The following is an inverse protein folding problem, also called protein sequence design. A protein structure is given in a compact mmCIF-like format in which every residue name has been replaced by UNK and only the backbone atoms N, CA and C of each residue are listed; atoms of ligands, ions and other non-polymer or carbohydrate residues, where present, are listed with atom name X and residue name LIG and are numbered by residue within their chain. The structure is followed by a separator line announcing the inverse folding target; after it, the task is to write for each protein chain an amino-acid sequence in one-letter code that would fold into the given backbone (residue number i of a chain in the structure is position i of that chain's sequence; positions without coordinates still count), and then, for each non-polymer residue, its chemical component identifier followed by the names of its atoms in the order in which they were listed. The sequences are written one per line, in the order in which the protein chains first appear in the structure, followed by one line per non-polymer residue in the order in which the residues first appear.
data_IF_041781665732
#
_entry.id   IF_041781665732
#
_cell.length_a   1.000
_cell.length_b   1.000
_cell.length_c   1.000
_cell.angle_alpha   90.00
_cell.angle_beta   90.00
_cell.angle_gamma   90.00
#
_symmetry.space_group_name_H-M   'P 1'
#
loop_
_entity.id
_entity.type
_entity.pdbx_description
1 polymer ?
#
# COMPACT_ATOMS: atom_id res chain seq x y z
N UNK A 1 -15.31 -11.21 29.84
CA UNK A 1 -14.08 -11.05 29.32
C UNK A 1 -14.99 -12.07 28.17
N UNK A 2 -15.03 -11.53 27.25
CA UNK A 2 -15.47 -13.04 25.78
C UNK A 2 -14.08 -12.81 25.65
N UNK A 3 -14.18 -14.49 25.39
CA UNK A 3 -12.74 -14.95 24.56
C UNK A 3 -12.76 -14.59 23.44
N UNK A 4 -11.82 -14.04 22.28
CA UNK A 4 -12.03 -13.80 20.81
C UNK A 4 -12.46 -15.25 20.57
N UNK A 5 -13.21 -15.33 19.75
CA UNK A 5 -13.13 -16.43 18.85
C UNK A 5 -12.54 -15.60 17.41
N UNK A 6 -11.54 -16.13 16.58
CA UNK A 6 -11.23 -15.86 15.65
C UNK A 6 -12.35 -16.07 14.37
N UNK A 7 -12.77 -15.14 13.11
CA UNK A 7 -13.58 -15.15 12.58
C UNK A 7 -13.67 -16.78 11.64
N UNK A 8 -14.42 -17.28 11.49
CA UNK A 8 -14.26 -18.93 10.83
C UNK A 8 -14.28 -18.24 9.47
N UNK A 9 -14.83 -17.24 9.32
CA UNK A 9 -14.39 -16.77 7.27
C UNK A 9 -12.78 -16.70 7.19
N UNK A 10 -12.23 -16.31 8.09
CA UNK A 10 -10.88 -15.90 8.01
C UNK A 10 -10.05 -17.12 7.82
N UNK A 11 -10.59 -17.84 9.31
CA UNK A 11 -9.89 -19.44 9.27
C UNK A 11 -9.90 -20.07 7.92
N UNK A 12 -11.28 -20.10 7.75
CA UNK A 12 -11.61 -20.89 6.09
C UNK A 12 -10.82 -20.26 4.53
N UNK A 13 -10.85 -18.89 4.77
CA UNK A 13 -10.22 -18.57 3.77
C UNK A 13 -8.41 -19.01 3.98
N UNK A 14 -7.76 -18.84 4.93
CA UNK A 14 -6.62 -18.90 5.25
C UNK A 14 -6.45 -20.53 4.75
N UNK A 15 -7.40 -21.26 5.43
CA UNK A 15 -7.24 -22.88 5.34
C UNK A 15 -7.29 -23.11 3.50
N UNK A 16 -8.14 -22.78 2.99
CA UNK A 16 -8.47 -22.83 1.38
C UNK A 16 -7.27 -21.98 0.72
N UNK A 17 -6.60 -20.89 1.04
CA UNK A 17 -5.27 -20.41 0.58
C UNK A 17 -4.51 -21.34 0.51
N UNK A 18 -3.69 -21.71 1.71
CA UNK A 18 -2.96 -23.38 1.94
C UNK A 18 -2.99 -24.34 1.32
N UNK A 19 -3.86 -24.60 1.56
CA UNK A 19 -4.77 -25.86 0.34
C UNK A 19 -4.14 -25.70 -1.32
N UNK A 20 -4.85 -24.53 -1.60
CA UNK A 20 -4.44 -24.33 -3.59
C UNK A 20 -3.19 -23.96 -3.29
N UNK A 21 -2.59 -23.34 -2.75
CA UNK A 21 -0.50 -22.93 -3.07
C UNK A 21 -0.45 -24.46 -3.10
N UNK A 22 -1.02 -25.27 -1.68
CA UNK A 22 0.09 -26.92 -1.74
C UNK A 22 -0.22 -27.49 -3.16
N UNK A 23 -1.34 -27.53 -3.58
CA UNK A 23 -2.22 -28.19 -4.96
C UNK A 23 -1.28 -27.38 -6.19
N UNK A 24 -1.48 -26.11 -6.10
CA UNK A 24 -0.28 -25.46 -7.05
C UNK A 24 0.89 -25.66 -6.98
N UNK A 25 1.48 -25.63 -6.13
CA UNK A 25 2.90 -26.04 -5.84
C UNK A 25 3.94 -26.96 -6.81
N UNK A 26 2.83 -28.07 -6.54
CA UNK A 26 3.56 -29.45 -7.85
C UNK A 26 3.36 -28.85 -9.06
N UNK A 27 2.68 -27.91 -9.46
CA UNK A 27 2.16 -28.01 -11.06
C UNK A 27 3.07 -26.06 -11.65
N UNK A 28 3.45 -25.43 -10.22
CA UNK A 28 4.61 -24.32 -10.78
C UNK A 28 6.24 -24.61 -11.72
N UNK A 29 6.17 -24.24 -12.21
CA UNK A 29 7.56 -24.03 -12.75
C UNK A 29 8.36 -24.10 -11.07
N UNK A 30 9.91 -24.70 -11.32
CA UNK A 30 10.36 -24.49 -9.86
C UNK A 30 10.63 -22.92 -9.71
N UNK A 31 11.13 -22.33 -10.84
CA UNK A 31 11.70 -20.66 -10.51
C UNK A 31 10.25 -20.02 -10.21
N UNK A 32 9.01 -20.01 -10.43
CA UNK A 32 7.98 -19.22 -10.14
C UNK A 32 7.45 -19.97 -8.51
N UNK A 33 7.67 -21.01 -8.16
CA UNK A 33 8.03 -21.29 -6.73
C UNK A 33 8.26 -20.15 -5.57
N UNK A 34 8.98 -19.77 -5.29
CA UNK A 34 9.93 -19.00 -4.64
C UNK A 34 8.99 -17.57 -4.57
N UNK A 35 8.21 -17.11 -5.53
CA UNK A 35 7.60 -15.94 -5.74
C UNK A 35 6.49 -16.05 -4.79
N UNK A 36 5.59 -16.97 -5.42
CA UNK A 36 4.08 -17.46 -4.66
C UNK A 36 4.37 -17.49 -3.00
N UNK A 37 5.40 -17.78 -2.59
CA UNK A 37 5.66 -18.40 -1.01
C UNK A 37 6.03 -16.67 -0.51
N UNK A 38 6.17 -16.06 -0.64
CA UNK A 38 6.14 -14.78 -0.16
C UNK A 38 4.79 -13.69 -0.25
N UNK A 39 4.42 -13.78 -1.83
CA UNK A 39 3.35 -13.17 -1.58
C UNK A 39 2.00 -14.02 -1.03
N UNK A 40 2.12 -15.07 -0.91
CA UNK A 40 0.96 -15.90 0.06
C UNK A 40 2.03 -15.74 1.66
N UNK A 41 2.41 -15.91 2.12
CA UNK A 41 3.52 -15.57 3.15
C UNK A 41 3.03 -14.09 4.10
N UNK A 42 3.18 -13.05 2.91
CA UNK A 42 2.65 -12.06 3.05
C UNK A 42 0.91 -11.48 3.47
N UNK A 43 0.29 -12.20 2.43
CA UNK A 43 -1.33 -12.13 2.50
C UNK A 43 -1.73 -12.87 4.00
N UNK A 44 -0.62 -14.08 4.29
CA UNK A 44 -1.30 -14.65 5.66
C UNK A 44 -0.53 -14.06 6.95
N UNK A 45 0.54 -13.26 6.54
CA UNK A 45 1.53 -12.57 7.75
C UNK A 45 0.70 -11.61 8.15
N UNK A 46 0.08 -10.76 7.19
CA UNK A 46 -1.25 -9.22 7.26
C UNK A 46 -2.36 -9.98 8.03
N UNK A 47 -2.77 -11.27 7.66
CA UNK A 47 -3.97 -11.65 7.94
C UNK A 47 -3.55 -12.34 9.70
N UNK A 48 -2.70 -12.58 9.97
CA UNK A 48 -2.29 -13.09 11.19
C UNK A 48 -1.82 -12.35 12.00
N UNK A 49 -1.02 -10.95 11.83
CA UNK A 49 -0.89 -9.73 12.39
C UNK A 49 -2.37 -9.19 12.56
N UNK A 50 -3.36 -8.87 11.51
CA UNK A 50 -4.39 -8.62 12.33
C UNK A 50 -5.13 -9.08 13.25
N UNK A 51 -5.23 -10.80 13.03
CA UNK A 51 -5.36 -11.16 14.28
C UNK A 51 -4.80 -11.75 15.34
N UNK A 52 -3.55 -10.80 15.28
CA UNK A 52 -2.58 -10.71 16.56
C UNK A 52 -2.94 -9.68 17.03
N UNK A 53 -3.48 -8.46 16.30
CA UNK A 53 -3.62 -6.73 17.08
C UNK A 53 -5.13 -7.22 17.35
N UNK A 54 -6.00 -7.99 17.64
CA UNK A 54 -6.96 -8.64 17.81
C UNK A 54 -7.73 -7.49 18.88
N UNK A 55 -7.68 -5.99 19.03
CA UNK A 55 -7.97 -5.13 18.77
C UNK A 55 -8.84 -4.25 17.82
N UNK A 56 -8.28 -4.66 16.67
CA UNK A 56 -8.93 -3.62 15.55
C UNK A 56 -9.90 -4.83 15.20
N UNK A 57 -9.89 -6.20 15.68
CA UNK A 57 -11.46 -7.02 14.88
C UNK A 57 -12.51 -6.16 16.01
N UNK A 58 -12.89 -5.91 16.90
CA UNK A 58 -14.21 -5.33 17.97
C UNK A 58 -13.79 -4.14 16.94
N UNK A 59 -13.27 -3.36 16.22
CA UNK A 59 -13.51 -2.00 16.78
C UNK A 59 -13.58 -1.60 14.82
N UNK A 60 -12.89 -2.53 13.87
CA UNK A 60 -13.11 -2.72 12.71
C UNK A 60 -13.47 -3.78 11.82
N UNK A 61 -14.82 -4.66 11.97
CA UNK A 61 -14.74 -5.62 11.75
C UNK A 61 -14.66 -5.39 9.59
N UNK A 62 -15.03 -4.25 9.36
CA UNK A 62 -15.43 -4.33 7.50
C UNK A 62 -13.91 -4.63 7.03
N UNK A 63 -12.75 -4.20 8.03
CA UNK A 63 -10.75 -4.65 7.31
C UNK A 63 -10.99 -6.02 7.78
N UNK A 64 -11.19 -6.79 8.76
CA UNK A 64 -11.26 -8.17 9.17
C UNK A 64 -12.06 -9.03 7.90
N UNK A 65 -13.24 -8.71 7.74
CA UNK A 65 -13.86 -8.99 6.84
C UNK A 65 -13.46 -8.79 4.75
N UNK A 66 -13.14 -7.89 5.04
CA UNK A 66 -12.21 -7.91 3.52
C UNK A 66 -10.76 -8.66 3.70
N UNK A 67 -9.97 -8.41 4.51
CA UNK A 67 -8.63 -9.55 4.31
C UNK A 67 -8.99 -11.00 4.20
N UNK A 68 -10.13 -11.56 5.13
CA UNK A 68 -10.92 -12.49 4.62
C UNK A 68 -11.18 -12.83 3.18
N UNK A 69 -12.16 -11.89 2.71
CA UNK A 69 -12.78 -11.92 1.69
C UNK A 69 -11.35 -11.93 -0.15
N UNK A 70 -10.30 -11.05 0.49
CA UNK A 70 -9.06 -11.13 0.04
C UNK A 70 -8.72 -12.49 -0.86
N UNK A 71 -8.35 -13.05 1.08
CA UNK A 71 -8.08 -14.29 0.79
C UNK A 71 -8.90 -15.39 -0.01
N UNK A 72 -9.70 -15.40 0.02
CA UNK A 72 -10.75 -16.74 -0.55
C UNK A 72 -10.89 -16.35 -1.92
N UNK A 73 -10.77 -14.74 -2.19
CA UNK A 73 -10.44 -14.67 -4.18
C UNK A 73 -8.97 -14.85 -4.27
N UNK A 74 -8.24 -14.76 -3.81
CA UNK A 74 -6.73 -15.14 -4.05
C UNK A 74 -6.56 -16.93 -4.37
N UNK A 75 -7.36 -17.31 -3.96
CA UNK A 75 -7.56 -18.33 -3.82
C UNK A 75 -8.17 -18.84 -5.28
N UNK A 76 -9.56 -18.52 -5.03
CA UNK A 76 -10.17 -18.32 -6.32
C UNK A 76 -9.31 -17.95 -7.52
N UNK A 77 -8.53 -16.93 -7.53
CA UNK A 77 -7.40 -16.78 -8.50
C UNK A 77 -6.59 -17.68 -8.73
N UNK A 78 -5.95 -18.27 -8.17
CA UNK A 78 -5.13 -19.71 -7.98
C UNK A 78 -5.54 -20.62 -8.94
N UNK A 79 -6.76 -21.07 -8.46
CA UNK A 79 -7.89 -22.17 -8.63
C UNK A 79 -7.94 -21.91 -10.56
N UNK A 80 -8.27 -20.96 -10.56
CA UNK A 80 -8.74 -20.29 -12.27
C UNK A 80 -7.85 -20.19 -12.85
N UNK A 81 -6.22 -19.96 -12.49
CA UNK A 81 -5.21 -20.00 -13.49
C UNK A 81 -4.48 -21.11 -13.72
N UNK A 82 -4.87 -22.26 -13.01
CA UNK A 82 -4.68 -23.47 -13.14
C UNK A 82 -5.47 -24.29 -14.21
N UNK A 83 -6.59 -24.09 -14.20
CA UNK A 83 -7.58 -24.43 -14.72
C UNK A 83 -7.83 -23.27 -15.93
N UNK A 84 -7.38 -22.61 -16.57
CA UNK A 84 -7.58 -22.10 -17.67
C UNK A 84 -6.30 -21.26 -18.51
N UNK A 85 -4.96 -22.33 -17.82
CA UNK A 85 -3.40 -22.26 -18.21
C UNK A 85 -3.09 -20.48 -18.27
N UNK A 86 -3.34 -20.12 -17.27
CA UNK A 86 -3.58 -18.35 -16.86
C UNK A 86 -1.84 -18.57 -16.53
N UNK A 87 -0.88 -17.41 -17.40
CA UNK A 87 -0.05 -17.06 -16.49
C UNK A 87 0.02 -16.04 -15.51
N UNK A 88 1.37 -16.08 -14.83
CA UNK A 88 1.50 -15.34 -13.34
C UNK A 88 1.08 -14.00 -13.83
N UNK A 89 1.20 -13.27 -14.99
CA UNK A 89 0.59 -11.76 -15.07
C UNK A 89 -0.50 -11.56 -14.85
N UNK A 90 -1.57 -12.24 -15.78
CA UNK A 90 -2.51 -12.56 -15.37
C UNK A 90 -3.33 -12.36 -14.83
N UNK A 91 -2.91 -13.71 -13.54
CA UNK A 91 -3.63 -13.76 -12.68
C UNK A 91 -3.57 -13.27 -11.53
N UNK A 92 -2.52 -12.35 -11.11
CA UNK A 92 -1.97 -10.83 -10.60
C UNK A 92 -3.09 -9.73 -11.23
N UNK A 93 -3.27 -9.89 -12.39
CA UNK A 93 -3.88 -8.75 -13.16
C UNK A 93 -5.37 -8.80 -12.80
N UNK A 94 -6.04 -10.36 -12.76
CA UNK A 94 -7.52 -10.44 -12.51
C UNK A 94 -7.21 -10.41 -10.89
N UNK A 95 -6.10 -10.71 -9.89
CA UNK A 95 -6.10 -10.59 -8.71
C UNK A 95 -6.65 -9.09 -8.18
N UNK A 96 -6.03 -8.32 -9.01
CA UNK A 96 -6.27 -6.48 -8.80
C UNK A 96 -7.49 -6.63 -8.82
N UNK A 97 -8.23 -6.40 -9.83
CA UNK A 97 -9.71 -6.65 -9.82
C UNK A 97 -10.60 -6.97 -9.28
N UNK A 98 -10.35 -8.12 -8.88
CA UNK A 98 -11.22 -8.59 -7.56
C UNK A 98 -10.50 -7.85 -5.88
N UNK A 99 -8.95 -7.85 -6.04
CA UNK A 99 -9.07 -6.93 -4.70
C UNK A 99 -10.07 -5.68 -4.66
N UNK A 100 -10.20 -4.53 -5.90
CA UNK A 100 -11.25 -3.85 -5.95
C UNK A 100 -12.40 -3.93 -5.27
N UNK A 101 -12.84 -5.26 -5.71
CA UNK A 101 -14.48 -5.62 -5.59
C UNK A 101 -14.26 -6.19 -3.99
N UNK A 102 -13.69 -6.10 -3.28
CA UNK A 102 -13.43 -6.57 -2.32
C UNK A 102 -13.19 -5.00 -1.07
N UNK A 103 -12.42 -4.36 -1.20
CA UNK A 103 -11.94 -2.80 -0.96
C UNK A 103 -13.35 -2.53 -1.09
N UNK A 104 -14.21 -2.18 -1.96
CA UNK A 104 -15.75 -1.48 -2.53
C UNK A 104 -16.63 -1.62 -1.53
N UNK A 105 -16.38 -3.62 -1.57
CA UNK A 105 -17.29 -4.25 -0.47
C UNK A 105 -17.09 -3.69 0.91
N UNK A 106 -16.25 -3.66 1.33
CA UNK A 106 -15.75 -3.13 2.48
C UNK A 106 -15.68 -1.57 2.86
N UNK A 107 -15.97 -0.68 1.85
CA UNK A 107 -15.97 0.47 1.94
C UNK A 107 -17.31 1.33 2.07
N UNK A 108 -18.73 0.30 1.89
CA UNK A 108 -19.41 0.54 2.32
C UNK A 108 -20.35 0.21 3.68
N UNK A 109 -19.40 -0.41 4.75
CA UNK A 109 -19.42 -0.81 5.68
C UNK A 109 -18.55 0.62 6.49
N UNK A 110 -17.42 1.27 5.79
CA UNK A 110 -16.52 2.47 6.52
C UNK A 110 -17.30 3.31 7.47
N UNK A 111 -16.85 3.08 8.72
CA UNK A 111 -17.09 4.11 9.75
C UNK A 111 -16.17 5.65 9.43
N UNK A 112 -16.41 6.36 9.84
CA UNK A 112 -15.19 7.81 9.85
C UNK A 112 -14.50 7.61 10.84
N UNK A 113 -13.65 8.00 9.54
CA UNK A 113 -12.01 7.65 10.14
C UNK A 113 -10.89 7.46 9.23
N UNK A 114 -9.44 7.43 9.70
CA UNK A 114 -8.39 7.94 8.81
C UNK A 114 -7.92 7.01 8.40
N UNK A 115 -8.47 5.68 8.39
CA UNK A 115 -7.85 3.82 8.42
C UNK A 115 -8.46 3.38 7.07
N UNK A 116 -9.90 3.60 6.72
CA UNK A 116 -9.74 3.25 5.81
C UNK A 116 -11.67 4.10 5.11
N UNK A 117 -11.48 3.41 3.51
CA UNK A 117 -12.76 4.21 2.86
C UNK A 117 -12.46 5.43 1.99
N UNK A 118 -13.25 5.84 1.01
CA UNK A 118 -12.07 7.20 0.50
C UNK A 118 -12.59 8.20 1.29
N UNK A 119 -11.18 9.17 1.41
CA UNK A 119 -10.74 9.50 2.36
C UNK A 119 -10.47 11.16 1.11
N UNK A 120 -11.81 12.26 1.33
CA UNK A 120 -11.03 13.68 1.05
C UNK A 120 -11.30 14.54 1.94
N UNK A 121 -10.85 15.68 1.87
CA UNK A 121 -11.08 16.56 3.06
C UNK A 121 -12.31 17.42 3.64
N UNK A 122 -13.32 16.82 2.47
CA UNK A 122 -14.79 17.27 2.53
C UNK A 122 -15.27 16.04 3.36
N UNK A 123 -14.84 14.92 3.26
CA UNK A 123 -15.15 13.64 3.88
C UNK A 123 -15.22 13.23 5.04
N UNK A 124 -14.09 14.34 5.47
CA UNK A 124 -13.51 14.40 6.90
C UNK A 124 -13.92 15.41 7.74
N UNK A 125 -14.44 16.59 6.84
CA UNK A 125 -15.16 17.56 7.39
C UNK A 125 -16.74 17.58 7.34
N UNK A 126 -17.57 16.55 7.60
CA UNK A 126 -19.24 16.40 7.12
C UNK A 126 -18.99 14.99 7.26
N UNK A 127 -19.86 14.66 8.04
CA UNK A 127 -20.36 12.81 8.71
C UNK A 127 -21.21 12.72 6.98
N UNK A 128 -22.30 13.63 6.77
CA UNK A 128 -23.04 13.53 5.43
C UNK A 128 -22.18 13.40 4.64
N UNK A 129 -21.19 13.97 3.90
CA UNK A 129 -20.13 14.11 2.54
C UNK A 129 -19.72 12.66 3.17
N UNK A 130 -19.06 11.97 4.00
CA UNK A 130 -18.43 10.64 4.58
C UNK A 130 -19.56 9.66 4.05
N UNK A 131 -20.80 9.32 4.66
CA UNK A 131 -21.65 8.32 4.27
C UNK A 131 -22.21 8.19 2.85
N UNK A 132 -22.29 9.44 2.07
CA UNK A 132 -22.70 9.48 0.78
C UNK A 132 -21.61 9.33 0.00
N UNK A 133 -20.44 9.42 -0.14
CA UNK A 133 -19.24 9.63 -0.56
C UNK A 133 -18.70 8.04 -0.78
N UNK A 134 -18.34 7.18 0.39
CA UNK A 134 -18.78 5.84 1.10
C UNK A 134 -19.53 4.90 0.45
N UNK A 135 -20.97 5.02 0.20
CA UNK A 135 -21.73 4.40 -0.34
C UNK A 135 -21.28 4.55 -2.17
N UNK A 136 -21.22 5.73 -2.68
CA UNK A 136 -21.00 6.05 -4.26
C UNK A 136 -19.78 5.19 -4.91
N UNK A 137 -18.77 5.48 -3.58
CA UNK A 137 -17.38 4.96 -3.80
C UNK A 137 -17.47 3.03 -3.63
N UNK A 138 -18.30 2.27 -2.43
CA UNK A 138 -18.33 1.17 -2.46
C UNK A 138 -18.54 0.51 -4.48
N UNK A 139 -20.29 1.29 -4.61
CA UNK A 139 -20.71 0.46 -6.09
C UNK A 139 -19.76 1.15 -6.89
N UNK A 140 -19.10 2.13 -6.87
CA UNK A 140 -17.85 2.57 -8.28
C UNK A 140 -17.07 1.61 -8.09
N UNK A 141 -16.09 0.91 -7.01
CA UNK A 141 -15.04 0.41 -6.75
C UNK A 141 -15.40 -1.12 -7.18
N UNK A 142 -16.73 -1.71 -7.01
CA UNK A 142 -16.89 -2.79 -7.22
C UNK A 142 -17.23 -2.94 -8.85
N UNK A 143 -17.94 -2.12 -9.04
CA UNK A 143 -17.97 -2.33 -10.64
C UNK A 143 -16.74 -2.07 -11.69
N UNK A 144 -16.09 -1.81 -11.02
CA UNK A 144 -14.77 -0.99 -11.72
C UNK A 144 -13.72 -2.44 -11.28
N UNK A 145 -13.30 -3.04 -10.39
CA UNK A 145 -12.99 -4.04 -10.34
C UNK A 145 -13.49 -5.33 -11.01
N UNK A 146 -14.55 -5.32 -11.35
CA UNK A 146 -15.53 -6.19 -11.82
C UNK A 146 -14.90 -6.42 -13.49
N UNK A 147 -15.52 -5.17 -14.22
CA UNK A 147 -15.08 -4.64 -15.29
C UNK A 147 -14.00 -4.86 -15.51
N UNK A 148 -12.84 -4.85 -15.03
CA UNK A 148 -11.29 -4.78 -14.44
C UNK A 148 -10.47 -6.27 -14.91
N UNK A 149 -11.29 -7.29 -13.68
CA UNK A 149 -10.91 -8.48 -13.66
C UNK A 149 -11.55 -9.45 -15.13
N UNK A 150 -12.78 -9.06 -15.19
CA UNK A 150 -13.15 -9.67 -16.99
C UNK A 150 -12.40 -9.19 -17.61
N UNK A 151 -12.12 -8.07 -17.82
CA UNK A 151 -11.05 -7.82 -19.12
C UNK A 151 -10.12 -8.28 -19.21
N UNK A 152 -9.59 -8.41 -17.69
CA UNK A 152 -8.10 -9.20 -17.70
C UNK A 152 -8.21 -10.64 -18.22
N UNK A 153 -9.43 -11.41 -17.73
CA UNK A 153 -9.39 -12.49 -17.81
C UNK A 153 -9.07 -13.25 -19.44
N UNK A 154 -10.10 -12.33 -19.91
CA UNK A 154 -10.39 -12.40 -21.17
C UNK A 154 -9.58 -11.99 -22.84
N UNK A 155 -8.91 -11.02 -22.36
CA UNK A 155 -8.37 -10.48 -23.50
C UNK A 155 -6.86 -11.30 -23.63
N UNK A 156 -6.31 -11.36 -24.85
CA UNK A 156 -5.21 -11.43 -25.37
C UNK A 156 -3.90 -10.99 -24.46
N UNK A 157 -3.14 -11.87 -24.22
CA UNK A 157 -1.68 -11.27 -23.69
C UNK A 157 -0.96 -10.09 -24.12
N UNK A 158 -1.34 -10.09 -25.60
CA UNK A 158 -0.29 -9.31 -26.21
C UNK A 158 -1.22 -7.66 -26.12
N UNK A 159 -2.18 -7.68 -25.85
CA UNK A 159 -2.88 -6.40 -25.37
C UNK A 159 -2.96 -6.26 -24.03
N UNK A 160 -2.93 -7.00 -22.78
CA UNK A 160 -3.22 -7.44 -21.66
C UNK A 160 -2.12 -6.65 -20.82
N UNK A 161 -0.76 -7.23 -21.55
CA UNK A 161 0.30 -6.65 -20.78
C UNK A 161 0.91 -4.91 -21.31
N UNK A 162 0.54 -4.24 -22.44
CA UNK A 162 1.33 -3.13 -22.85
C UNK A 162 0.32 -2.15 -22.36
N UNK A 163 -1.67 -2.21 -22.39
CA UNK A 163 -2.42 -1.28 -22.27
C UNK A 163 -3.04 -1.61 -20.98
N UNK A 164 -3.57 -2.86 -20.53
CA UNK A 164 -4.46 -2.97 -19.50
C UNK A 164 -3.99 -2.86 -18.59
N UNK A 165 -2.44 -3.02 -18.26
CA UNK A 165 -2.05 -3.16 -16.70
C UNK A 165 -1.52 -1.73 -16.41
N UNK A 166 -0.82 -0.88 -17.48
CA UNK A 166 -0.56 0.48 -17.06
C UNK A 166 -1.39 1.71 -16.86
N UNK A 167 -2.30 1.10 -18.30
CA UNK A 167 -3.29 2.36 -18.69
C UNK A 167 -4.86 1.65 -17.96
N UNK A 168 -5.06 0.68 -17.95
CA UNK A 168 -6.33 0.30 -17.97
C UNK A 168 -7.05 0.71 -16.69
N UNK A 169 -6.68 0.66 -15.54
CA UNK A 169 -6.67 1.00 -14.34
C UNK A 169 -6.81 2.11 -14.46
N UNK A 170 -5.88 3.51 -14.68
CA UNK A 170 -5.56 4.65 -14.50
C UNK A 170 -7.33 5.47 -15.50
N UNK A 171 -7.19 4.94 -16.74
CA UNK A 171 -8.65 4.98 -17.56
C UNK A 171 -9.47 4.79 -16.77
N UNK A 172 -10.13 3.67 -15.54
CA UNK A 172 -10.97 3.43 -15.35
C UNK A 172 -11.11 4.06 -13.76
N UNK A 173 -9.74 4.10 -13.13
CA UNK A 173 -10.21 4.42 -11.81
C UNK A 173 -10.46 6.78 -11.83
N UNK A 174 -9.59 7.16 -12.36
CA UNK A 174 -9.49 8.22 -12.76
C UNK A 174 -11.22 9.09 -12.75
N UNK A 175 -11.72 8.74 -13.11
CA UNK A 175 -13.40 9.20 -13.64
C UNK A 175 -13.72 9.25 -11.91
N UNK A 176 -13.50 7.76 -11.19
CA UNK A 176 -14.39 7.29 -10.32
C UNK A 176 -13.84 8.49 -9.56
N UNK A 177 -12.40 8.30 -9.58
CA UNK A 177 -11.78 9.35 -8.16
C UNK A 177 -12.41 10.77 -8.12
N UNK A 178 -12.37 11.47 -9.87
CA UNK A 178 -12.68 12.89 -9.53
C UNK A 178 -14.32 13.10 -9.55
N UNK A 179 -14.64 12.19 -9.76
CA UNK A 179 -16.61 11.85 -9.50
C UNK A 179 -16.68 11.87 -8.04
N UNK A 180 -16.15 10.95 -7.51
CA UNK A 180 -16.08 10.81 -5.58
C UNK A 180 -15.45 12.10 -5.11
N UNK A 181 -14.69 12.63 -5.41
CA UNK A 181 -14.16 14.01 -4.78
C UNK A 181 -14.82 15.26 -5.37
N UNK A 182 -15.73 14.94 -6.28
CA UNK A 182 -16.79 16.18 -6.65
C UNK A 182 -18.32 15.85 -5.68
N UNK A 183 -18.48 14.73 -5.88
CA UNK A 183 -19.40 14.59 -4.98
C UNK A 183 -19.33 14.90 -3.21
N UNK A 184 -18.43 14.68 -2.95
CA UNK A 184 -17.98 14.41 -1.37
C UNK A 184 -18.03 16.17 -1.09
N UNK A 185 -17.85 17.08 -2.76
CA UNK A 185 -17.18 18.70 -1.98
C UNK A 185 -18.92 19.06 -2.29
N UNK A 186 -19.78 18.29 -3.42
CA UNK A 186 -20.88 18.66 -2.76
C UNK A 186 -22.35 18.53 -1.78
N UNK A 187 -21.69 17.14 -1.18
CA UNK A 187 -22.92 16.87 -0.09
C UNK A 187 -21.80 17.73 1.30
N UNK A 188 -20.50 18.12 0.54
CA UNK A 188 -20.30 19.12 1.94
C UNK A 188 -20.72 20.38 1.99
N UNK A 189 -20.92 21.24 0.82
CA UNK A 189 -21.71 22.10 0.71
C UNK A 189 -23.25 22.41 1.46
N UNK A 190 -24.01 20.71 0.59
CA UNK A 190 -24.82 20.87 1.21
C UNK A 190 -25.34 20.41 2.26
N UNK A 191 -24.42 19.95 3.56
CA UNK A 191 -24.30 20.06 4.75
C UNK A 191 -24.31 21.76 5.79
N UNK A 192 -25.77 21.66 6.22
CA UNK A 192 -25.76 22.87 7.08
C UNK A 192 -25.37 22.79 8.46
N UNK A 193 -25.45 21.80 9.08
CA UNK A 193 -25.02 20.84 10.41
C UNK A 193 -23.23 21.11 10.08
N UNK A 194 -22.41 20.97 8.88
CA UNK A 194 -20.86 20.58 8.75
C UNK A 194 -20.04 19.80 10.23
N UNK A 195 -20.94 18.91 10.60
CA UNK A 195 -20.75 18.23 11.76
C UNK A 195 -19.76 17.24 11.18
N UNK A 196 -18.20 17.44 11.96
CA UNK A 196 -16.89 16.69 11.67
C UNK A 196 -16.88 15.10 11.73
N UNK A 197 -16.90 14.71 10.24
CA UNK A 197 -16.79 12.92 10.66
C UNK A 197 -15.77 12.65 11.18
N UNK A 198 -14.71 13.53 11.59
CA UNK A 198 -13.64 12.93 12.11
C UNK A 198 -12.95 13.69 13.36
N UNK A 199 -12.69 13.28 14.74
CA UNK A 199 -12.43 14.21 15.56
C UNK A 199 -10.97 14.97 15.45
N UNK A 200 -11.01 16.13 15.65
CA UNK A 200 -9.99 16.91 15.32
C UNK A 200 -9.79 17.93 13.39
N UNK A 201 -10.59 17.18 12.47
CA UNK A 201 -10.78 17.89 11.50
C UNK A 201 -10.81 19.07 11.65
N UNK A 202 -10.34 20.00 10.84
CA UNK A 202 -10.18 21.00 10.69
C UNK A 202 -10.28 21.56 9.03
N UNK A 203 -10.96 22.86 8.85
CA UNK A 203 -11.04 23.46 7.17
C UNK A 203 -9.40 23.93 7.05
N UNK A 204 -8.78 24.61 8.01
CA UNK A 204 -7.70 25.07 7.87
C UNK A 204 -6.51 24.26 9.05
N UNK A 205 -5.59 23.11 8.40
CA UNK A 205 -4.65 22.65 9.22
C UNK A 205 -3.66 23.73 9.28
N UNK A 206 -2.95 24.11 10.63
CA UNK A 206 -1.61 24.59 11.03
C UNK A 206 -0.57 24.30 9.83
N UNK A 207 0.16 25.52 10.18
CA UNK A 207 1.05 25.59 8.88
C UNK A 207 2.04 23.90 9.17
N UNK A 208 3.35 23.13 8.40
CA UNK A 208 3.98 21.90 8.38
C UNK A 208 4.70 21.84 9.98
N UNK A 209 4.86 21.32 10.43
CA UNK A 209 5.57 20.67 11.61
C UNK A 209 7.02 20.65 11.22
N UNK A 210 8.57 21.28 12.10
CA UNK A 210 9.69 20.52 11.83
C UNK A 210 9.63 19.25 11.18
N UNK A 211 9.21 18.01 11.65
CA UNK A 211 9.30 16.82 11.59
C UNK A 211 8.32 16.97 9.86
N UNK A 212 7.58 17.26 9.57
CA UNK A 212 6.85 16.97 8.29
C UNK A 212 7.26 17.90 7.46
N UNK A 213 8.07 18.67 7.60
CA UNK A 213 9.23 19.68 6.50
C UNK A 213 10.30 18.82 6.25
N UNK A 214 10.93 17.74 7.32
CA UNK A 214 11.81 16.88 6.95
C UNK A 214 11.33 15.96 6.65
N UNK A 215 10.32 15.35 6.44
CA UNK A 215 9.23 13.95 5.83
C UNK A 215 9.56 14.62 4.64
N UNK A 216 9.11 15.75 3.81
CA UNK A 216 8.55 15.99 3.19
C UNK A 216 10.10 16.44 2.51
N UNK A 217 11.34 16.99 2.93
CA UNK A 217 12.59 17.32 2.24
C UNK A 217 13.46 15.40 1.97
N UNK A 218 12.94 14.76 3.24
CA UNK A 218 13.50 13.60 2.70
C UNK A 218 12.93 12.50 1.43
N UNK A 219 11.25 12.94 1.24
CA UNK A 219 10.27 12.72 0.16
C UNK A 219 10.83 13.02 -1.20
N UNK A 220 11.05 14.27 -1.37
CA UNK A 220 12.00 14.86 -2.60
C UNK A 220 12.85 14.57 -2.71
N UNK A 221 14.18 14.63 -2.11
CA UNK A 221 15.31 14.38 -1.49
C UNK A 221 16.06 13.36 -2.43
N UNK A 222 15.35 11.60 -1.97
CA UNK A 222 15.93 10.70 -2.44
C UNK A 222 15.68 10.64 -3.86
N UNK A 223 14.52 10.30 -4.12
CA UNK A 223 14.02 10.33 -5.60
C UNK A 223 15.01 11.38 -6.39
N UNK A 224 15.21 13.09 -6.09
CA UNK A 224 15.98 13.76 -6.79
C UNK A 224 17.67 13.21 -6.69
N UNK A 225 17.78 12.47 -5.50
CA UNK A 225 19.20 12.21 -5.33
C UNK A 225 19.50 11.33 -6.11
N UNK A 226 18.74 10.07 -6.38
CA UNK A 226 18.78 9.31 -7.62
C UNK A 226 18.59 9.27 -8.95
N UNK A 227 18.01 10.51 -9.33
CA UNK A 227 17.59 10.77 -10.54
C UNK A 227 19.17 11.74 -11.01
N UNK A 228 19.87 12.69 -9.95
CA UNK A 228 20.95 12.95 -10.41
C UNK A 228 22.05 12.07 -10.03
N UNK A 229 22.25 11.00 -9.41
CA UNK A 229 22.97 9.51 -9.78
C UNK A 229 22.73 9.07 -11.10
N UNK A 230 21.89 9.10 -11.44
CA UNK A 230 21.62 8.44 -12.76
C UNK A 230 22.32 9.32 -14.01
N UNK A 231 21.62 10.52 -13.92
CA UNK A 231 22.10 11.47 -14.86
C UNK A 231 23.72 11.49 -14.70
N UNK A 232 24.19 11.39 -14.00
CA UNK A 232 26.07 11.50 -13.68
C UNK A 232 26.09 10.14 -14.24
N UNK A 233 25.59 9.08 -13.95
CA UNK A 233 25.85 7.38 -14.10
C UNK A 233 25.74 7.07 -15.90
N UNK A 234 25.02 7.65 -16.73
CA UNK A 234 24.32 7.38 -18.43
C UNK A 234 25.35 7.57 -18.83
N UNK A 235 26.37 8.59 -18.68
CA UNK A 235 27.44 8.17 -20.17
C UNK A 235 28.29 7.15 -19.64
N UNK A 236 28.34 6.39 -18.53
CA UNK A 236 29.34 5.32 -17.92
C UNK A 236 28.86 4.26 -17.88
N UNK A 237 27.26 4.33 -18.34
CA UNK A 237 26.54 2.99 -18.51
C UNK A 237 26.96 2.28 -20.14
N UNK A 238 26.74 0.91 -20.54
CA UNK A 238 26.79 0.72 -21.75
C UNK A 238 25.66 0.61 -21.94
N UNK A 239 25.43 0.22 -23.61
CA UNK A 239 24.54 0.50 -24.65
C UNK A 239 23.29 -0.15 -23.78
N UNK A 240 23.40 -1.22 -23.46
CA UNK A 240 22.18 -1.79 -22.88
C UNK A 240 22.29 -2.52 -21.14
N UNK A 241 21.33 -1.72 -20.84
CA UNK A 241 21.48 -2.35 -18.88
C UNK A 241 20.56 -2.97 -18.89
N UNK A 242 20.08 -4.11 -17.75
CA UNK A 242 19.23 -4.59 -17.33
C UNK A 242 18.28 -3.70 -16.89
N UNK A 243 16.91 -4.10 -17.18
CA UNK A 243 15.95 -3.50 -16.99
C UNK A 243 14.60 -4.04 -15.97
N UNK A 244 14.57 -5.47 -16.31
CA UNK A 244 14.18 -6.30 -15.47
C UNK A 244 14.59 -7.47 -15.28
N UNK A 245 14.54 -8.51 -14.19
CA UNK A 245 15.36 -9.81 -13.85
C UNK A 245 13.95 -10.46 -13.56
N UNK A 246 14.32 -11.77 -13.94
CA UNK A 246 13.45 -13.16 -13.00
C UNK A 246 13.25 -13.45 -12.04
N UNK A 247 12.75 -14.31 -12.38
CA UNK A 247 12.88 -15.68 -10.51
C UNK A 247 14.24 -16.02 -9.84
N UNK A 248 14.96 -15.82 -10.77
CA UNK A 248 16.00 -16.17 -10.44
C UNK A 248 17.18 -15.22 -10.61
N UNK A 249 16.74 -14.19 -10.35
CA UNK A 249 17.75 -13.04 -10.31
C UNK A 249 18.34 -12.62 -11.85
N UNK A 250 18.20 -13.25 -12.46
CA UNK A 250 18.90 -13.10 -13.77
C UNK A 250 18.17 -11.94 -14.87
N UNK A 251 19.39 -11.26 -15.51
CA UNK A 251 18.46 -10.09 -16.48
C UNK A 251 17.78 -10.45 -17.48
N UNK A 252 16.44 -10.54 -17.51
CA UNK A 252 15.00 -10.90 -18.33
C UNK A 252 14.85 -10.03 -19.96
N UNK A 253 15.14 -8.81 -19.01
CA UNK A 253 15.01 -7.58 -20.13
C UNK A 253 16.00 -7.13 -20.01
N UNK A 254 16.36 -6.45 -21.06
CA UNK A 254 17.23 -5.27 -21.54
C UNK A 254 17.37 -3.97 -22.27
N UNK A 255 17.51 -3.01 -22.13
CA UNK A 255 16.85 -1.98 -22.59
C UNK A 255 18.08 -0.43 -22.43
N UNK A 256 17.43 0.45 -22.91
CA UNK A 256 18.07 1.84 -22.81
C UNK A 256 18.35 2.23 -21.31
N UNK A 257 19.91 2.85 -21.21
CA UNK A 257 20.34 3.09 -19.60
C UNK A 257 19.25 4.38 -19.56
N UNK A 258 18.44 5.36 -20.87
CA UNK A 258 17.48 6.27 -20.29
C UNK A 258 16.03 5.73 -19.52
N UNK A 259 15.85 4.35 -19.64
CA UNK A 259 14.91 3.83 -19.37
C UNK A 259 14.66 3.48 -17.50
N UNK A 260 16.01 3.90 -17.01
CA UNK A 260 16.25 3.56 -15.86
C UNK A 260 15.86 5.09 -15.29
N UNK A 261 15.93 6.07 -15.94
CA UNK A 261 15.36 7.24 -15.36
C UNK A 261 13.58 7.25 -14.84
N UNK A 262 12.96 6.34 -15.29
CA UNK A 262 11.52 6.23 -15.07
C UNK A 262 11.06 6.28 -13.81
N UNK A 263 11.81 5.08 -12.96
CA UNK A 263 11.40 4.81 -11.44
C UNK A 263 11.50 6.04 -10.71
N UNK A 264 12.84 6.64 -10.54
CA UNK A 264 12.93 8.06 -9.78
C UNK A 264 11.57 9.17 -10.05
N UNK A 265 11.67 9.14 -12.06
CA UNK A 265 10.54 9.59 -12.25
C UNK A 265 9.19 9.63 -11.54
N UNK A 266 8.47 8.02 -11.30
CA UNK A 266 7.91 7.76 -10.61
C UNK A 266 7.82 8.42 -9.08
N UNK A 267 8.73 7.85 -8.46
CA UNK A 267 9.13 8.26 -7.35
C UNK A 267 8.41 9.71 -6.99
N UNK A 268 9.09 10.56 -7.96
CA UNK A 268 8.96 12.16 -8.09
C UNK A 268 7.52 12.25 -8.26
N UNK A 269 7.04 11.75 -9.19
CA UNK A 269 5.70 11.95 -9.46
C UNK A 269 4.44 11.49 -8.26
N UNK A 270 4.41 10.39 -7.57
CA UNK A 270 4.24 10.05 -6.42
C UNK A 270 4.59 10.50 -5.22
N UNK A 271 5.80 11.11 -5.26
CA UNK A 271 6.07 12.41 -4.21
C UNK A 271 4.81 13.68 -4.25
N UNK A 272 5.00 13.74 -5.46
CA UNK A 272 3.87 15.26 -5.71
C UNK A 272 2.60 14.57 -5.50
N UNK A 273 1.90 14.10 -6.01
CA UNK A 273 0.97 13.10 -5.57
C UNK A 273 0.30 13.19 -4.18
N UNK A 274 1.48 12.08 -3.37
CA UNK A 274 1.07 12.34 -1.81
C UNK A 274 1.05 13.65 -1.42
N UNK A 275 2.44 14.35 -1.94
CA UNK A 275 2.18 16.08 -1.33
C UNK A 275 0.77 16.77 -1.60
N UNK A 276 0.52 16.41 -2.79
CA UNK A 276 -1.03 17.19 -3.29
C UNK A 276 -2.06 17.09 -2.41
N UNK A 277 -1.97 15.47 -2.05
CA UNK A 277 -2.83 14.73 -1.22
C UNK A 277 -2.79 15.24 0.46
N UNK A 278 -1.68 15.22 0.77
CA UNK A 278 -1.29 16.05 2.36
C UNK A 278 -1.63 17.57 1.95
N UNK A 279 -2.56 18.25 0.63
CA UNK A 279 -2.24 19.88 1.11
C UNK A 279 -3.61 19.74 0.84
N UNK A 280 -4.28 19.47 -0.28
CA UNK A 280 -5.81 19.61 -0.53
C UNK A 280 -6.87 18.34 -0.03
N UNK A 281 -5.96 16.93 0.55
CA UNK A 281 -7.09 15.92 0.55
C UNK A 281 -6.95 15.41 2.16
N UNK A 282 -5.74 16.32 2.82
CA UNK A 282 -5.88 16.17 4.58
C UNK A 282 -6.98 17.36 5.21
N UNK A 283 -7.36 16.68 6.12
CA UNK A 283 -8.33 17.58 7.22
C UNK A 283 -7.60 17.37 8.64
N UNK A 284 -6.78 16.46 8.73
CA UNK A 284 -6.22 16.25 10.35
C UNK A 284 -4.43 16.42 9.86
N UNK A 285 -3.55 17.19 10.96
CA UNK A 285 -2.46 17.13 11.02
C UNK A 285 -2.06 15.42 11.50
N UNK A 286 -2.96 14.59 11.98
CA UNK A 286 -2.61 13.19 11.95
C UNK A 286 -2.53 12.46 10.28
N UNK A 287 -3.52 12.55 9.71
CA UNK A 287 -3.07 11.91 8.07
C UNK A 287 -2.31 13.00 7.26
N UNK A 288 -2.51 14.31 7.70
CA UNK A 288 -1.03 14.69 6.92
C UNK A 288 0.56 14.08 7.16
N UNK A 289 0.83 13.75 8.37
CA UNK A 289 1.88 13.33 9.07
C UNK A 289 2.33 12.29 8.06
N UNK A 290 1.24 11.17 8.21
CA UNK A 290 1.17 9.46 7.77
C UNK A 290 1.37 9.53 6.55
N UNK A 291 0.64 10.54 5.53
CA UNK A 291 0.45 10.68 4.05
C UNK A 291 2.46 11.29 3.76
N UNK A 292 2.82 11.81 4.81
CA UNK A 292 4.01 12.61 4.15
C UNK A 292 5.21 11.45 4.54
N UNK A 293 5.07 11.05 5.77
CA UNK A 293 5.61 9.07 6.05
C UNK A 293 5.50 8.30 4.59
N UNK A 294 4.18 8.14 4.30
CA UNK A 294 4.11 7.48 3.29
C UNK A 294 5.17 7.78 2.06
N UNK A 295 5.06 9.19 1.48
CA UNK A 295 5.81 9.90 0.69
C UNK A 295 7.42 9.28 0.01
N UNK A 296 7.64 9.96 1.82
CA UNK A 296 9.03 9.50 2.37
C UNK A 296 9.86 7.59 2.01
N UNK A 297 8.94 7.33 2.44
CA UNK A 297 8.79 5.34 2.49
C UNK A 297 8.92 5.41 0.78
N UNK A 298 7.94 5.96 -0.23
CA UNK A 298 8.23 5.35 -1.39
C UNK A 298 9.23 6.42 -2.15
N UNK A 299 9.92 7.59 -1.31
CA UNK A 299 11.56 8.16 -2.52
C UNK A 299 12.20 7.04 -1.64
N UNK A 300 12.28 6.62 -0.76
CA UNK A 300 13.70 5.45 -0.09
C UNK A 300 13.08 4.13 -0.78
N UNK A 301 12.33 3.59 -1.09
CA UNK A 301 11.88 2.08 -1.99
C UNK A 301 13.09 2.84 -3.37
N UNK A 302 12.20 3.87 -3.56
CA UNK A 302 12.90 3.87 -5.15
C UNK A 302 14.24 4.65 -5.18
N UNK A 303 14.82 5.15 -4.70
CA UNK A 303 16.43 5.84 -4.14
C UNK A 303 17.21 4.88 -4.51
N UNK A 304 17.62 3.85 -3.85
CA UNK A 304 19.05 2.48 -4.37
C UNK A 304 18.70 2.51 -5.72
N UNK A 305 17.99 2.86 -6.71
CA UNK A 305 17.24 1.65 -7.65
C UNK A 305 18.65 2.29 -9.05
N UNK A 306 19.41 2.82 -8.52
CA UNK A 306 20.50 3.70 -9.46
C UNK A 306 21.55 2.46 -9.07
N UNK A 307 21.80 1.78 -8.34
CA UNK A 307 22.87 0.52 -7.93
C UNK A 307 22.37 -0.69 -8.63
N UNK A 308 21.01 -0.92 -9.16
CA UNK A 308 20.70 -1.63 -10.08
C UNK A 308 21.62 -1.54 -11.46
N UNK A 309 21.88 -0.80 -12.01
CA UNK A 309 22.75 -0.89 -12.88
C UNK A 309 24.06 -1.14 -12.88
N UNK A 310 24.19 -1.87 -11.88
CA UNK A 310 25.49 -2.41 -11.29
C UNK A 310 25.47 -4.76 -11.58
N UNK A 311 23.26 -4.62 -12.11
CA UNK A 311 23.47 -5.99 -12.23
C UNK A 311 22.89 -6.98 -10.86
N UNK A 312 23.16 -6.64 -9.98
CA UNK A 312 22.94 -7.01 -8.90
C UNK A 312 21.61 -6.46 -8.19
N UNK A 313 20.62 -6.98 -8.53
CA UNK A 313 18.84 -7.17 -8.00
C UNK A 313 18.90 -7.00 -6.68
N UNK A 314 19.43 -7.62 -5.79
CA UNK A 314 19.12 -7.92 -4.25
C UNK A 314 20.06 -7.01 -3.78
N UNK A 315 21.37 -6.41 -4.31
CA UNK A 315 21.57 -5.20 -3.47
C UNK A 315 21.01 -3.90 -3.26
N UNK A 316 20.00 -3.79 -4.21
CA UNK A 316 19.10 -2.73 -4.92
C UNK A 316 17.88 -2.50 -3.83
N UNK A 317 17.27 -4.12 -3.86
CA UNK A 317 16.35 -4.17 -3.45
C UNK A 317 16.22 -4.05 -1.82
N UNK A 318 17.76 -4.82 -1.58
CA UNK A 318 17.88 -4.70 0.03
C UNK A 318 18.20 -3.31 0.74
N UNK A 319 19.04 -2.57 0.05
CA UNK A 319 19.45 -0.97 0.39
C UNK A 319 18.12 0.03 -0.21
N UNK A 320 17.10 -0.37 -0.91
CA UNK A 320 15.60 0.36 -0.76
C UNK A 320 14.79 0.46 0.81
N UNK A 321 15.05 -1.11 0.90
CA UNK A 321 14.35 -1.58 2.38
C UNK A 321 15.06 -0.90 3.67
N UNK A 322 16.46 -1.51 3.54
CA UNK A 322 17.33 -0.45 4.65
C UNK A 322 16.90 0.83 4.50
N UNK A 323 17.09 1.58 3.59
CA UNK A 323 16.40 2.98 3.81
C UNK A 323 15.22 3.30 3.99
N UNK A 324 13.84 2.57 3.90
CA UNK A 324 12.77 2.94 3.85
C UNK A 324 12.48 2.64 5.51
N UNK A 325 13.55 1.70 6.32
CA UNK A 325 14.05 1.48 7.53
C UNK A 325 14.44 2.57 8.42
N UNK A 326 15.23 2.99 7.72
CA UNK A 326 16.08 4.65 7.95
C UNK A 326 14.92 5.43 8.48
N UNK A 327 14.13 5.80 7.21
CA UNK A 327 12.68 7.15 7.01
C UNK A 327 12.15 6.51 7.88
N UNK A 328 11.43 5.11 8.06
CA UNK A 328 10.67 5.35 9.45
C UNK A 328 11.06 5.23 11.20
N UNK A 329 12.72 4.92 11.22
CA UNK A 329 13.25 5.28 12.17
C UNK A 329 13.60 6.90 12.38
N UNK A 330 13.76 7.55 11.21
CA UNK A 330 13.54 8.79 11.28
C UNK A 330 12.15 9.61 11.86
N UNK A 331 11.04 9.20 11.26
CA UNK A 331 9.57 9.59 11.12
C UNK A 331 9.48 9.25 12.72
N UNK A 332 9.90 8.08 13.60
CA UNK A 332 9.69 7.93 15.03
C UNK A 332 10.56 8.76 15.41
N UNK A 333 11.75 8.87 15.44
CA UNK A 333 12.58 9.59 16.15
C UNK A 333 12.01 11.34 16.27
N UNK A 334 11.31 11.85 15.35
CA UNK A 334 10.94 13.15 15.23
C UNK A 334 9.71 13.21 16.28
N UNK A 335 8.82 14.03 16.44
CA UNK A 335 8.05 14.15 16.93
C UNK A 335 6.78 14.05 15.59
N UNK A 336 6.00 12.79 16.15
CA UNK A 336 4.47 12.85 15.65
C UNK A 336 3.37 13.59 15.20
N UNK A 337 1.76 13.83 15.19
CA UNK A 337 0.97 14.46 15.12
C UNK A 337 0.53 14.79 16.37
N UNK A 338 0.71 13.82 18.07
CA UNK A 338 0.59 14.43 19.15
C UNK A 338 1.85 14.87 19.16
N UNK A 339 2.42 15.41 19.19
CA UNK A 339 4.13 16.00 19.30
C UNK A 339 4.72 15.08 20.09
N UNK A 340 4.24 13.85 20.05
CA UNK A 340 5.06 12.57 21.05
C UNK A 340 5.98 12.46 19.55
N UNK A 341 7.04 11.61 20.68
CA UNK A 341 8.20 10.94 19.94
C UNK A 341 7.95 9.82 20.44
N UNK A 342 8.81 8.45 19.42
CA UNK A 342 8.24 6.94 19.60
C UNK A 342 9.55 6.03 19.49
N UNK A 343 10.73 6.45 20.39
CA UNK A 343 11.98 6.71 20.29
C UNK A 343 12.35 4.89 20.39
N UNK A 344 11.63 3.83 21.25
CA UNK A 344 11.91 2.60 20.80
C UNK A 344 11.49 1.89 19.80
N UNK A 345 10.44 2.46 18.62
CA UNK A 345 9.93 2.42 17.46
C UNK A 345 11.16 2.74 16.36
N UNK A 346 11.73 3.88 16.78
CA UNK A 346 13.11 4.38 16.16
C UNK A 346 14.06 3.54 16.34
N UNK A 347 14.35 2.96 17.25
CA UNK A 347 16.04 1.85 17.67
C UNK A 347 15.29 0.92 17.42
N UNK A 348 13.90 0.20 17.19
CA UNK A 348 13.68 -1.02 16.33
C UNK A 348 14.06 -1.03 14.77
N UNK A 349 13.22 0.05 14.03
CA UNK A 349 13.47 0.84 13.01
C UNK A 349 15.45 0.72 12.10
N UNK A 350 15.58 1.26 13.41
CA UNK A 350 16.92 1.84 12.65
C UNK A 350 18.16 0.65 13.45
N UNK A 351 18.34 -0.52 14.47
CA UNK A 351 19.02 -1.53 14.53
C UNK A 351 18.70 -2.63 13.26
N UNK A 352 16.73 -2.86 12.64
CA UNK A 352 16.81 -3.70 11.57
C UNK A 352 17.17 -3.13 10.50
N UNK A 353 17.76 -2.14 10.19
CA UNK A 353 18.24 -1.47 8.61
C UNK A 353 19.41 -1.35 9.11
N UNK A 354 20.54 -1.59 9.77
CA UNK A 354 21.40 -1.62 10.18
C UNK A 354 21.89 -3.63 10.13
N UNK A 355 20.74 -4.02 10.63
CA UNK A 355 20.87 -5.70 10.61
C UNK A 355 21.10 -6.15 9.09
N UNK A 356 20.29 -5.29 8.47
CA UNK A 356 20.07 -5.83 7.20
C UNK A 356 21.46 -5.42 5.88
N UNK A 357 22.84 -4.44 6.64
CA UNK A 357 23.70 -4.29 5.95
C UNK A 357 24.81 -5.48 5.67
N UNK A 358 24.80 -6.41 6.76
CA UNK A 358 25.22 -7.81 6.71
C UNK A 358 24.65 -8.53 5.68
N UNK A 359 23.10 -8.80 4.93
CA UNK A 359 22.76 -9.43 4.05
C UNK A 359 23.03 -8.77 2.66
N UNK A 360 22.98 -7.64 2.87
CA UNK A 360 23.28 -6.99 1.58
C UNK A 360 24.79 -6.90 0.37
N UNK A 361 25.67 -7.03 1.62
CA UNK A 361 26.90 -7.11 1.57
C UNK A 361 27.72 -8.61 0.78
N UNK A 362 27.00 -9.71 2.16
CA UNK A 362 27.63 -10.87 2.03
C UNK A 362 26.73 -12.38 1.52
N UNK A 363 25.52 -12.01 1.39
CA UNK A 363 25.08 -12.78 0.82
C UNK A 363 25.38 -13.32 -1.06
N UNK A 364 25.28 -14.27 -1.36
CA UNK A 364 25.62 -15.12 -3.12
C UNK A 364 24.05 -14.57 -3.08
N UNK A 365 24.29 -14.74 -4.13
CA UNK A 365 23.20 -14.40 -5.54
C UNK A 365 22.25 -14.83 -5.12
N UNK A 366 21.86 -16.28 -5.35
CA UNK A 366 20.77 -17.54 -4.82
C UNK A 366 20.10 -17.63 -3.48
N UNK A 367 20.45 -17.18 -2.58
CA UNK A 367 20.34 -16.63 -1.27
C UNK A 367 20.03 -15.39 -1.09
N UNK A 368 20.04 -14.11 -1.96
CA UNK A 368 19.72 -13.26 -2.56
C UNK A 368 18.40 -12.92 -2.81
N UNK A 369 18.13 -14.03 -3.25
CA UNK A 369 16.66 -14.38 -4.03
C UNK A 369 15.45 -14.47 -3.08
N UNK A 370 16.02 -15.67 -2.39
CA UNK A 370 14.61 -15.89 -1.02
C UNK A 370 14.31 -14.36 -0.22
N UNK A 371 15.56 -13.65 0.25
CA UNK A 371 16.17 -12.57 0.86
C UNK A 371 14.86 -11.18 -0.04
N UNK A 372 15.47 -11.26 -1.28
CA UNK A 372 14.06 -9.94 -1.91
C UNK A 372 12.80 -10.65 -2.09
N UNK A 373 12.36 -11.69 -2.13
CA UNK A 373 11.39 -11.97 -1.97
C UNK A 373 10.36 -11.64 -0.67
N UNK A 374 11.32 -12.12 0.57
CA UNK A 374 11.10 -11.99 2.06
C UNK A 374 11.06 -10.12 2.07
N UNK A 375 11.53 -9.60 1.58
CA UNK A 375 12.00 -8.09 1.60
C UNK A 375 10.78 -7.46 0.71
N UNK A 376 10.09 -7.48 -0.20
CA UNK A 376 9.11 -7.13 -0.66
C UNK A 376 7.86 -7.25 0.03
N UNK A 377 8.08 -8.26 0.69
CA UNK A 377 6.90 -8.65 1.83
C UNK A 377 6.78 -7.57 3.03
N UNK A 378 8.11 -7.62 3.37
CA UNK A 378 8.45 -6.57 4.38
C UNK A 378 8.29 -5.25 4.49
N UNK A 379 8.45 -4.76 3.05
CA UNK A 379 8.58 -3.35 1.95
C UNK A 379 6.94 -3.08 2.34
N UNK A 380 5.88 -3.89 2.15
CA UNK A 380 4.58 -3.70 1.98
C UNK A 380 4.19 -3.39 3.42
N UNK A 381 4.40 -4.26 4.47
CA UNK A 381 4.56 -4.09 5.72
C UNK A 381 4.56 -2.57 6.50
N UNK A 382 5.82 -2.55 6.24
CA UNK A 382 6.70 -0.98 6.21
C UNK A 382 5.44 0.24 5.93
N UNK A 383 4.97 0.36 5.06
CA UNK A 383 3.99 1.10 4.40
C UNK A 383 2.59 1.22 5.50
N UNK A 384 2.37 0.51 6.15
CA UNK A 384 1.08 0.06 7.53
C UNK A 384 1.51 0.30 8.70
N UNK A 385 3.24 0.44 9.02
CA UNK A 385 3.44 0.72 10.56
C UNK A 385 3.62 1.72 11.21
N UNK A 386 3.60 3.33 10.38
CA UNK A 386 3.03 4.57 10.46
C UNK A 386 1.82 4.56 11.12
N UNK A 387 0.90 4.06 10.31
CA UNK A 387 -0.61 4.09 10.48
C UNK A 387 -0.66 3.47 12.31
N UNK A 388 -0.36 2.12 12.19
CA UNK A 388 -0.13 1.63 13.73
C UNK A 388 0.25 2.53 14.37
N UNK A 389 1.44 2.63 14.28
CA UNK A 389 2.26 2.88 15.87
C UNK A 389 1.87 4.56 15.73
N UNK A 390 1.70 5.51 14.75
CA UNK A 390 1.51 6.85 15.22
C UNK A 390 -0.17 6.97 15.72
N UNK A 391 -1.12 5.88 16.33
CA UNK A 391 -2.28 5.97 16.91
C UNK A 391 -3.10 7.48 16.57
N UNK A 392 -3.45 7.36 15.59
CA UNK A 392 -4.40 8.25 15.13
C UNK A 392 -5.84 8.21 15.30
N UNK A 393 -6.21 8.50 16.51
CA UNK A 393 -7.17 9.05 17.06
C UNK A 393 -8.94 8.20 16.01
N UNK A 394 -8.98 7.35 16.81
CA UNK A 394 -10.12 6.13 16.13
C UNK A 394 -11.35 6.92 17.08
N UNK A 395 -12.00 7.15 16.40
CA UNK A 395 -13.35 7.93 17.30
C UNK A 395 -14.15 6.45 18.06
N UNK A 396 -13.56 5.90 19.00
CA UNK A 396 -14.52 4.92 19.93
C UNK A 396 -15.83 5.62 20.82
N UNK A 397 -16.27 6.93 20.55
CA UNK A 397 -17.13 7.38 21.21
C UNK A 397 -18.12 8.33 20.20
N UNK A 398 -18.77 7.98 19.74
CA UNK A 398 -20.37 8.85 19.81
C UNK A 398 -20.32 9.41 21.85
N UNK A 399 -20.52 10.31 22.29
CA UNK A 399 -21.45 10.45 23.44
C UNK A 399 -22.48 10.22 23.25
N UNK A 400 -22.78 8.64 23.89
CA UNK A 400 -24.00 8.20 24.13
C UNK A 400 -24.99 9.45 24.77
N UNK A 401 -25.81 10.16 24.06
CA UNK A 401 -26.77 11.35 24.73
C UNK A 401 -26.85 10.74 25.81
N UNK A 402 -26.52 11.18 26.80
CA UNK A 402 -27.27 10.91 27.95
C UNK A 402 -28.95 11.08 27.97
N UNK A 403 -29.78 10.04 27.77
CA UNK A 403 -31.07 10.42 27.93
C UNK A 403 -31.18 11.52 28.96
N UNK A 404 -32.12 12.72 28.16
CA UNK A 404 -32.40 13.72 28.65
C UNK A 404 -33.95 13.15 29.50
N UNK A 405 -33.88 12.55 30.73
CA UNK A 405 -35.04 12.39 31.67
C UNK A 405 -34.23 12.25 33.34
N UNK A 406 -34.91 13.12 33.93
CA UNK A 406 -35.91 13.55 34.28
C UNK A 406 -35.79 14.78 35.22
N UNK A 407 -36.81 15.87 35.48
CA UNK A 407 -36.95 16.98 36.34
C UNK A 407 -36.54 16.08 37.97
#
# INVERSE_FOLDING_TARGET
MSKSRVDPLLVAGAVVALALLALAWTRLPGSERPILLPLSVSSLALGGLVALLGGLEREHRPVADATAQALVLQAGVAAAALAFGWDLMRALTVAVGLGLVVTGNATARARPGLWFGFRTRWTLLSERAWYATQREAARALVTVGLVYAAFAALTPAALLVPWVIPVGLVVLLLPVVVGLHRLSYREYLADSERRPAVAGARQHLPAYSASERVLLGVAVGLPLLSLAALLILLPSLPEQVPLHFNAAGEADRFGSPLELLTLPLIGLGLTALLWASSRFGSATPAQRHVTLVMAALGGAFVAPLALGSTGSMHVTLGAAHALMLVVLALAFALPGPDGKRRVRAAWVCGGLALALVPLLLFLPPRGAEAVGGLLLVFGGMMFLAPMFVFGVPMNTGWPQRKPESES
#
